data_IF_547974393064
#
_entry.id   IF_547974393064
#
_cell.length_a   1.000
_cell.length_b   1.000
_cell.length_c   1.000
_cell.angle_alpha   90.00
_cell.angle_beta   90.00
_cell.angle_gamma   90.00
#
_symmetry.space_group_name_H-M   'P 1'
#
loop_
_entity.id
_entity.type
_entity.pdbx_description
1 polymer ?
#
# COMPACT_ATOMS: atom_id res chain seq x y z
N UNK A 1 -0.19 3.41 37.92
CA UNK A 1 0.24 2.25 36.93
C UNK A 1 0.19 2.47 35.68
N UNK A 2 1.31 3.37 35.07
CA UNK A 2 1.27 3.53 33.09
C UNK A 2 0.60 2.27 32.63
N UNK A 3 -0.62 2.19 31.85
CA UNK A 3 -0.51 1.05 31.01
C UNK A 3 0.31 1.27 29.88
N UNK A 4 0.91 0.42 29.59
CA UNK A 4 2.17 0.16 28.41
C UNK A 4 1.12 0.60 27.45
N UNK A 5 1.44 1.60 26.75
CA UNK A 5 0.60 2.40 25.43
C UNK A 5 1.18 1.46 24.19
N UNK A 6 0.41 0.24 23.72
CA UNK A 6 0.39 -0.70 22.93
C UNK A 6 0.78 0.13 21.68
N UNK A 7 2.22 0.13 21.25
CA UNK A 7 2.15 0.29 19.83
C UNK A 7 1.05 -0.15 18.38
N UNK A 8 0.72 0.37 17.50
CA UNK A 8 0.48 -0.23 16.43
C UNK A 8 1.07 -0.81 15.70
N UNK A 9 1.26 -1.87 15.31
CA UNK A 9 1.85 -2.67 14.27
C UNK A 9 0.82 -2.45 12.85
N UNK A 10 1.88 -1.84 11.97
CA UNK A 10 1.40 -1.29 10.58
C UNK A 10 1.78 -1.77 9.12
N UNK A 11 0.92 -2.33 8.52
CA UNK A 11 1.06 -3.47 7.22
C UNK A 11 1.08 -1.67 6.73
N UNK A 12 1.95 -1.31 5.43
CA UNK A 12 1.29 -0.92 4.58
C UNK A 12 1.54 -1.58 3.00
N UNK A 13 0.94 -0.61 1.91
CA UNK A 13 0.98 -0.75 0.85
C UNK A 13 1.93 0.03 0.34
N UNK A 14 3.05 -0.18 -1.17
CA UNK A 14 3.73 0.46 -1.55
C UNK A 14 3.01 1.06 -2.79
N UNK A 15 2.38 0.70 -3.17
CA UNK A 15 2.27 1.52 -5.39
C UNK A 15 1.08 2.74 -5.01
N UNK A 16 0.87 3.63 -5.11
CA UNK A 16 0.48 4.75 -5.12
C UNK A 16 0.08 4.84 -3.71
N UNK A 17 0.43 4.24 -2.64
CA UNK A 17 0.58 4.55 -1.07
C UNK A 17 2.19 5.25 -0.71
N UNK A 18 3.24 4.37 -0.77
CA UNK A 18 4.70 5.46 -0.76
C UNK A 18 5.35 5.80 -2.17
N UNK A 19 4.80 4.80 -2.71
CA UNK A 19 5.31 4.98 -4.37
C UNK A 19 4.48 5.57 -5.03
N UNK A 20 5.17 6.54 -5.81
CA UNK A 20 4.44 7.06 -6.76
C UNK A 20 4.05 6.20 -8.61
N UNK A 21 3.42 5.02 -8.09
CA UNK A 21 3.34 3.75 -9.49
C UNK A 21 2.41 4.62 -10.32
N UNK A 22 1.36 5.14 -10.36
CA UNK A 22 0.14 5.85 -11.32
C UNK A 22 1.00 6.91 -12.07
N UNK A 23 1.82 7.81 -11.63
CA UNK A 23 2.11 8.76 -12.35
C UNK A 23 3.60 8.25 -13.60
N UNK A 24 4.16 7.76 -12.69
CA UNK A 24 5.50 7.02 -13.22
C UNK A 24 5.33 5.80 -14.73
N UNK A 25 3.87 5.11 -14.61
CA UNK A 25 3.40 4.72 -15.16
C UNK A 25 2.50 5.30 -16.36
N UNK A 26 2.34 6.54 -16.25
CA UNK A 26 1.72 7.08 -17.31
C UNK A 26 2.45 7.64 -17.49
N UNK A 27 3.82 8.45 -17.49
CA UNK A 27 4.77 8.89 -17.92
C UNK A 27 5.24 7.65 -18.99
N UNK A 28 5.85 6.41 -18.53
CA UNK A 28 6.49 5.70 -19.17
C UNK A 28 5.63 5.00 -20.44
N UNK A 29 4.25 4.32 -20.31
CA UNK A 29 3.25 4.75 -21.10
C UNK A 29 2.66 5.28 -22.31
N UNK A 30 2.95 6.85 -21.43
CA UNK A 30 2.66 7.80 -22.43
C UNK A 30 0.72 7.62 -22.70
N UNK A 31 0.38 7.62 -21.91
CA UNK A 31 -1.26 7.08 -21.15
C UNK A 31 -1.28 7.87 -20.21
N UNK A 32 -3.02 7.64 -19.73
CA UNK A 32 -3.49 7.89 -18.64
C UNK A 32 -3.88 6.99 -17.67
N UNK A 33 -3.65 5.72 -16.99
CA UNK A 33 -3.96 4.76 -16.40
C UNK A 33 -5.55 4.72 -15.71
N UNK A 34 -6.20 6.15 -15.38
CA UNK A 34 -7.21 6.25 -15.14
C UNK A 34 -8.55 6.20 -15.73
N UNK A 35 -7.85 6.21 -17.09
CA UNK A 35 -8.84 5.76 -18.04
C UNK A 35 -8.77 4.68 -18.89
N UNK A 36 -8.05 3.34 -18.30
CA UNK A 36 -7.64 2.44 -18.96
C UNK A 36 -8.53 1.14 -18.43
N UNK A 37 -8.66 0.23 -18.64
CA UNK A 37 -9.89 -1.12 -18.72
C UNK A 37 -8.35 -1.75 -17.73
N UNK A 38 -8.59 -2.84 -16.72
CA UNK A 38 -8.27 -3.64 -15.78
C UNK A 38 -7.35 -4.53 -16.80
N UNK A 39 -8.03 -4.92 -17.61
CA UNK A 39 -7.04 -5.91 -18.47
C UNK A 39 -6.11 -5.41 -19.32
N UNK A 40 -6.46 -4.21 -19.61
CA UNK A 40 -5.33 -3.25 -20.43
C UNK A 40 -4.03 -3.26 -19.03
N UNK A 41 -4.48 -2.25 -18.28
CA UNK A 41 -3.49 -2.15 -17.34
C UNK A 41 -2.41 -3.31 -17.02
N UNK A 42 -3.34 -4.76 -16.52
CA UNK A 42 -3.01 -5.63 -16.29
C UNK A 42 -1.50 -6.07 -16.99
N UNK A 43 -1.97 -6.22 -18.73
CA UNK A 43 -1.20 -6.31 -19.47
C UNK A 43 0.45 -5.66 -20.12
N UNK A 44 0.18 -3.60 -19.24
CA UNK A 44 1.06 -3.31 -19.19
C UNK A 44 2.05 -3.94 -18.60
N UNK A 45 1.44 -4.02 -17.42
CA UNK A 45 2.23 -3.77 -15.77
C UNK A 45 3.12 -5.60 -16.26
N UNK A 46 2.52 -6.22 -16.85
CA UNK A 46 3.33 -7.52 -17.14
C UNK A 46 4.21 -7.38 -18.27
N UNK A 47 4.49 -6.64 -18.74
CA UNK A 47 5.71 -5.86 -19.66
C UNK A 47 6.72 -5.18 -18.67
N UNK A 48 6.53 -4.76 -17.50
CA UNK A 48 7.44 -4.71 -16.83
C UNK A 48 8.11 -5.25 -15.41
N UNK A 49 7.52 -6.55 -15.68
CA UNK A 49 7.58 -7.20 -14.70
C UNK A 49 9.36 -7.76 -14.46
N UNK A 50 9.91 -7.83 -15.41
CA UNK A 50 11.66 -7.51 -14.97
C UNK A 50 12.50 -6.32 -15.65
N UNK A 51 11.25 -5.23 -15.25
CA UNK A 51 12.02 -3.86 -15.37
C UNK A 51 12.75 -3.20 -14.29
N UNK A 52 13.80 -3.81 -13.90
CA UNK A 52 14.34 -3.40 -12.42
C UNK A 52 14.10 -1.82 -12.44
N UNK A 53 14.59 -1.38 -13.88
CA UNK A 53 15.25 0.50 -13.82
C UNK A 53 13.26 1.00 -13.38
N UNK A 54 12.57 0.72 -13.70
CA UNK A 54 11.30 1.34 -13.72
C UNK A 54 10.51 0.81 -12.12
N UNK A 55 11.09 -0.41 -11.76
CA UNK A 55 10.19 -0.32 -9.97
C UNK A 55 11.55 0.09 -8.67
N UNK A 56 12.52 0.61 -9.12
CA UNK A 56 13.74 0.74 -8.67
C UNK A 56 13.56 2.44 -8.66
N UNK A 57 12.97 3.33 -9.68
CA UNK A 57 13.32 3.98 -9.50
C UNK A 57 12.07 5.11 -9.78
N UNK A 58 10.97 4.31 -9.29
CA UNK A 58 10.03 5.25 -9.04
C UNK A 58 9.98 6.71 -7.84
N UNK A 59 9.53 7.45 -8.00
CA UNK A 59 9.66 8.30 -6.58
C UNK A 59 8.76 8.70 -5.36
N UNK A 60 8.95 8.66 -4.11
CA UNK A 60 8.68 8.92 -3.07
C UNK A 60 7.30 9.58 -3.21
N UNK A 61 5.63 9.07 -3.29
CA UNK A 61 4.83 10.13 -3.31
C UNK A 61 4.50 10.39 -1.56
N UNK A 62 4.81 9.51 -0.85
CA UNK A 62 4.37 10.07 1.01
C UNK A 62 5.83 9.77 1.38
N UNK A 63 6.50 10.02 2.57
CA UNK A 63 7.17 9.40 3.40
C UNK A 63 6.27 9.04 4.66
N UNK A 64 5.96 7.77 5.69
CA UNK A 64 5.14 7.69 6.70
C UNK A 64 6.46 8.36 7.32
N UNK A 65 5.58 9.29 8.75
CA UNK A 65 6.49 9.59 10.11
C UNK A 65 6.58 8.75 11.18
N UNK A 66 6.30 7.63 10.53
CA UNK A 66 6.60 5.95 11.66
C UNK A 66 7.36 5.27 10.99
N UNK A 67 7.55 4.27 11.64
CA UNK A 67 8.11 2.85 11.34
C UNK A 67 7.32 2.14 10.97
N UNK A 68 6.59 1.52 10.06
CA UNK A 68 5.68 0.26 9.43
C UNK A 68 6.49 -1.12 10.04
N UNK A 69 6.01 -1.78 10.42
CA UNK A 69 5.99 -3.38 10.59
C UNK A 69 6.42 -4.23 9.37
N UNK A 70 5.44 -4.12 8.12
CA UNK A 70 4.97 -5.11 6.96
C UNK A 70 5.23 -4.42 6.10
N UNK A 71 5.73 -4.73 4.69
CA UNK A 71 5.32 -3.96 3.40
C UNK A 71 4.30 -5.33 3.14
N UNK A 72 3.03 -4.71 2.07
CA UNK A 72 2.31 -5.65 2.13
C UNK A 72 1.23 -5.21 0.70
N UNK A 73 1.84 -6.03 -0.73
CA UNK A 73 2.07 -5.32 -1.70
C UNK A 73 1.41 -6.27 -2.88
N UNK A 74 0.56 -5.86 -4.01
CA UNK A 74 0.46 -6.77 -4.98
C UNK A 74 1.09 -6.42 -6.44
N UNK A 75 2.41 -6.89 -6.25
CA UNK A 75 3.55 -6.72 -6.82
C UNK A 75 3.69 -7.64 -8.02
N UNK A 76 4.15 -7.62 -9.34
CA UNK A 76 4.62 -9.12 -9.85
C UNK A 76 5.83 -8.91 -10.14
N UNK A 77 6.87 -7.98 -9.49
CA UNK A 77 8.15 -7.65 -9.93
C UNK A 77 9.17 -8.83 -8.80
N UNK A 78 10.11 -9.21 -9.02
CA UNK A 78 11.13 -9.90 -8.05
C UNK A 78 10.89 -8.59 -6.65
N UNK A 79 10.99 -9.31 -5.80
CA UNK A 79 11.29 -8.80 -4.15
C UNK A 79 12.22 -7.78 -4.31
N UNK A 80 13.22 -8.36 -4.60
CA UNK A 80 14.94 -7.27 -4.53
C UNK A 80 14.58 -6.15 -5.28
N UNK A 81 13.56 -5.97 -6.58
CA UNK A 81 13.49 -4.38 -7.16
C UNK A 81 12.48 -3.52 -6.08
N UNK A 82 11.93 -4.34 -5.09
CA UNK A 82 10.80 -3.54 -3.78
C UNK A 82 12.01 -3.06 -2.92
N UNK A 83 13.16 -3.93 -2.95
CA UNK A 83 14.10 -4.06 -1.76
C UNK A 83 15.12 -2.53 -2.43
N UNK A 84 15.76 -2.61 -3.80
CA UNK A 84 16.22 -1.38 -4.41
C UNK A 84 15.51 -0.16 -4.35
N UNK A 85 14.22 -0.16 -4.27
CA UNK A 85 13.14 1.13 -4.07
C UNK A 85 13.40 1.69 -2.93
N UNK A 86 13.22 1.35 -1.88
CA UNK A 86 13.67 1.25 -0.65
C UNK A 86 14.64 1.77 0.47
N UNK A 87 15.98 1.34 -0.67
CA UNK A 87 17.27 1.35 -0.47
C UNK A 87 17.33 2.58 -0.65
N UNK A 88 17.17 2.58 -1.96
CA UNK A 88 17.60 4.36 -2.55
C UNK A 88 16.65 5.35 -1.96
N UNK A 89 15.68 5.13 -1.61
CA UNK A 89 15.19 6.08 -0.78
C UNK A 89 15.01 6.18 0.53
N UNK A 90 16.45 5.12 1.38
CA UNK A 90 16.29 5.50 2.92
C UNK A 90 14.82 4.93 3.55
N UNK A 91 14.44 4.39 3.11
CA UNK A 91 12.84 3.48 3.46
C UNK A 91 13.14 2.51 4.17
N UNK A 92 12.70 2.36 5.68
CA UNK A 92 12.31 1.24 6.25
C UNK A 92 12.50 -0.05 5.62
N UNK A 93 13.73 -1.07 5.39
CA UNK A 93 13.65 -2.29 5.03
C UNK A 93 12.85 -3.22 5.87
N UNK A 94 11.59 -3.90 5.41
CA UNK A 94 11.15 -4.83 6.50
C UNK A 94 10.71 -6.07 5.71
N UNK A 95 9.41 -7.24 6.50
CA UNK A 95 9.45 -8.07 5.93
C UNK A 95 8.27 -7.42 4.61
N UNK A 96 8.62 -8.33 3.39
CA UNK A 96 7.73 -8.06 2.06
C UNK A 96 6.73 -9.12 1.79
N UNK A 97 5.41 -9.23 2.08
CA UNK A 97 4.39 -10.28 1.86
C UNK A 97 4.05 -9.21 0.26
N UNK A 98 4.43 -10.39 -0.65
CA UNK A 98 4.09 -9.87 -1.98
C UNK A 98 2.99 -10.82 -2.66
N UNK A 99 2.03 -10.39 -3.01
CA UNK A 99 0.96 -11.04 -3.37
C UNK A 99 0.83 -11.10 -5.25
N UNK A 100 0.67 -11.96 -5.59
CA UNK A 100 1.04 -12.11 -7.14
C UNK A 100 -0.29 -12.28 -7.69
N UNK A 101 -1.23 -12.42 -7.16
CA UNK A 101 -3.00 -12.36 -8.10
C UNK A 101 -3.80 -11.44 -7.44
N UNK A 102 -4.61 -10.68 -8.37
CA UNK A 102 -5.23 -9.80 -8.00
C UNK A 102 -6.15 -10.25 -7.53
N UNK A 103 -6.50 -11.57 -7.49
CA UNK A 103 -7.35 -12.68 -6.80
C UNK A 103 -7.24 -12.60 -5.50
N UNK A 104 -6.17 -13.37 -4.96
CA UNK A 104 -5.51 -13.16 -3.73
C UNK A 104 -6.18 -12.14 -2.69
N UNK A 105 -7.08 -12.35 -1.34
CA UNK A 105 -6.94 -11.22 -0.52
C UNK A 105 -5.39 -11.46 0.35
N UNK A 106 -5.24 -9.92 -0.38
CA UNK A 106 -4.40 -8.93 1.03
C UNK A 106 -4.32 -9.60 2.39
N UNK A 107 -5.23 -9.32 3.21
CA UNK A 107 -6.17 -9.79 4.17
C UNK A 107 -5.49 -11.00 5.02
N UNK A 108 -6.21 -11.58 4.52
CA UNK A 108 -5.59 -13.52 4.28
C UNK A 108 -4.22 -13.45 4.85
N UNK A 109 -3.14 -12.73 4.06
CA UNK A 109 -1.93 -12.77 4.16
C UNK A 109 -1.04 -12.16 4.97
N UNK A 110 -1.94 -11.42 5.72
CA UNK A 110 -1.44 -10.74 6.81
C UNK A 110 -1.97 -10.97 8.01
N UNK A 111 -3.34 -11.46 8.12
CA UNK A 111 -3.77 -11.78 9.18
C UNK A 111 -3.28 -11.95 10.49
N UNK A 112 -3.41 -11.58 11.81
CA UNK A 112 -2.31 -11.86 13.09
C UNK A 112 -1.08 -11.14 12.64
N UNK A 113 -0.47 -10.73 11.71
CA UNK A 113 0.97 -10.06 11.45
C UNK A 113 1.21 -8.76 11.96
N UNK A 114 -0.12 -8.12 11.92
CA UNK A 114 -0.25 -6.53 12.09
C UNK A 114 -1.74 -6.16 12.98
N UNK A 115 -1.55 -5.23 13.55
CA UNK A 115 -2.75 -4.63 14.12
C UNK A 115 -3.83 -3.94 12.65
N UNK A 116 -3.25 -2.79 11.71
CA UNK A 116 -3.62 -2.40 10.86
C UNK A 116 -2.99 -2.44 9.45
N UNK A 117 -3.65 -2.73 8.60
CA UNK A 117 -3.23 -2.26 7.09
C UNK A 117 -3.68 -0.39 6.39
N UNK A 118 -2.67 0.02 6.09
CA UNK A 118 -2.74 1.08 5.26
C UNK A 118 -2.63 0.71 3.45
N UNK A 119 -3.27 1.30 2.92
CA UNK A 119 -4.14 0.83 1.52
C UNK A 119 -4.44 1.86 1.01
N UNK A 120 -3.88 2.45 -0.34
CA UNK A 120 -4.72 3.10 -1.12
C UNK A 120 -5.70 2.58 -2.31
N UNK A 121 -5.92 1.82 -2.36
CA UNK A 121 -6.97 0.46 -2.96
C UNK A 121 -8.31 0.64 -1.56
N UNK A 122 -9.69 0.82 -2.09
CA UNK A 122 -10.63 0.44 -1.42
C UNK A 122 -11.05 -0.54 -1.31
N UNK A 123 -10.58 -1.77 -2.65
CA UNK A 123 -10.80 -2.96 -3.06
C UNK A 123 -9.74 -3.92 -1.88
N UNK A 124 -8.72 -3.36 -1.47
CA UNK A 124 -8.05 -3.83 -0.49
C UNK A 124 -8.44 -3.85 0.83
N UNK A 125 -9.11 -2.87 1.14
CA UNK A 125 -9.20 -2.29 2.30
C UNK A 125 -10.52 -2.86 2.76
N UNK A 126 -11.28 -3.24 1.48
CA UNK A 126 -12.88 -4.50 1.66
C UNK A 126 -12.35 -5.60 2.26
N UNK A 127 -11.41 -6.07 1.25
CA UNK A 127 -11.13 -7.33 1.39
C UNK A 127 -10.23 -7.69 3.19
N UNK A 128 -9.56 -7.04 3.34
CA UNK A 128 -9.44 -7.01 4.64
C UNK A 128 -9.90 -6.92 5.79
N UNK A 129 -10.72 -5.80 5.94
CA UNK A 129 -12.18 -5.74 6.99
C UNK A 129 -12.72 -7.12 6.67
N UNK A 130 -13.52 -7.96 6.09
CA UNK A 130 -14.03 -8.93 5.01
C UNK A 130 -13.77 -10.22 6.09
N UNK A 131 -12.38 -10.05 6.27
CA UNK A 131 -11.82 -11.38 7.20
C UNK A 131 -11.46 -11.33 8.59
N UNK A 132 -11.67 -10.03 8.89
CA UNK A 132 -11.44 -9.22 10.22
C UNK A 132 -10.02 -8.27 10.37
N UNK A 133 -9.57 -8.57 9.54
CA UNK A 133 -8.23 -7.46 9.25
C UNK A 133 -8.48 -5.90 9.12
N UNK A 134 -8.35 -5.40 10.33
CA UNK A 134 -8.36 -3.84 10.48
C UNK A 134 -7.64 -2.98 9.24
N UNK A 135 -8.21 -1.90 8.47
CA UNK A 135 -7.58 -1.66 7.13
C UNK A 135 -8.26 -0.32 7.26
N UNK A 136 -6.94 0.87 6.77
CA UNK A 136 -7.64 2.26 6.31
C UNK A 136 -7.23 2.27 5.27
N UNK A 137 -8.26 2.86 4.32
CA UNK A 137 -8.36 3.85 3.10
C UNK A 137 -7.16 4.72 3.30
N UNK A 138 -5.92 4.89 2.52
CA UNK A 138 -5.40 6.35 2.75
C UNK A 138 -5.88 7.40 1.14
N UNK A 139 -6.49 8.66 1.36
CA UNK A 139 -6.65 9.41 0.70
C UNK A 139 -5.62 9.93 -0.83
N UNK A 140 -6.39 8.97 -1.93
CA UNK A 140 -5.44 9.57 -3.23
C UNK A 140 -6.48 10.20 -4.13
N UNK A 141 -5.59 10.74 -5.55
CA UNK A 141 -6.76 11.30 -6.22
C UNK A 141 -7.50 10.29 -7.00
N UNK A 142 -7.63 9.33 -7.04
CA UNK A 142 -8.00 7.82 -7.80
C UNK A 142 -9.15 7.47 -6.94
N UNK A 143 -9.06 7.45 -5.66
CA UNK A 143 -10.10 7.20 -5.08
C UNK A 143 -11.11 8.23 -4.15
N UNK A 144 -10.72 9.45 -4.18
CA UNK A 144 -11.00 10.37 -3.76
C UNK A 144 -12.79 10.51 -3.71
N UNK A 145 -13.37 10.13 -4.52
CA UNK A 145 -14.96 9.56 -4.97
C UNK A 145 -15.46 8.65 -3.73
N UNK A 146 -14.38 7.68 -3.11
CA UNK A 146 -15.04 6.86 -2.24
C UNK A 146 -15.15 7.42 -0.95
N UNK A 147 -16.58 7.32 -0.48
CA UNK A 147 -17.42 7.85 0.43
C UNK A 147 -17.30 6.54 2.00
N UNK A 148 -16.15 6.69 3.08
CA UNK A 148 -16.40 5.48 3.98
C UNK A 148 -15.63 6.32 5.22
N UNK A 149 -16.29 5.87 6.48
CA UNK A 149 -14.92 6.47 7.48
C UNK A 149 -13.65 5.65 7.70
N UNK A 150 -13.26 4.47 7.13
CA UNK A 150 -12.03 4.28 7.18
C UNK A 150 -11.09 4.88 6.49
N UNK A 151 -10.77 5.90 6.61
CA UNK A 151 -10.42 6.86 5.39
C UNK A 151 -9.31 7.88 6.62
N UNK A 152 -8.03 7.72 5.75
CA UNK A 152 -6.84 8.50 6.74
C UNK A 152 -6.68 9.77 5.65
N UNK A 153 -5.69 10.75 5.50
CA UNK A 153 -5.17 11.74 4.83
C UNK A 153 -4.21 11.54 4.48
N UNK A 154 -3.01 11.79 5.26
CA UNK A 154 -1.70 11.25 5.64
C UNK A 154 -1.39 9.65 5.99
N UNK A 155 -0.40 9.70 5.82
CA UNK A 155 0.73 8.79 6.37
C UNK A 155 1.14 9.01 8.16
N UNK A 156 0.38 9.59 8.71
CA UNK A 156 0.87 10.19 10.31
C UNK A 156 0.19 9.43 11.09
N UNK A 157 1.62 8.98 11.83
CA UNK A 157 1.11 7.67 13.18
C UNK A 157 -0.29 8.63 13.98
N UNK A 158 -0.17 9.19 14.82
CA UNK A 158 -1.12 10.04 15.14
C UNK A 158 -2.64 9.41 14.71
N UNK A 159 -3.12 10.19 13.04
CA UNK A 159 -3.63 10.34 12.37
C UNK A 159 -4.54 8.63 12.94
N UNK A 160 -3.34 7.80 12.11
CA UNK A 160 -3.96 6.11 11.83
C UNK A 160 -3.88 5.84 12.94
N UNK A 161 -3.56 5.81 14.12
CA UNK A 161 -4.16 5.92 15.68
C UNK A 161 -5.05 6.32 16.16
N UNK A 162 -5.46 7.41 15.75
CA UNK A 162 -6.60 7.77 16.35
C UNK A 162 -8.24 7.23 15.63
N UNK A 163 -7.95 7.15 13.96
CA UNK A 163 -8.98 6.70 13.18
C UNK A 163 -8.93 4.68 13.56
N UNK A 164 -7.73 4.52 13.78
CA UNK A 164 -7.95 2.70 14.34
C UNK A 164 -8.59 2.71 15.68
N UNK A 165 -8.76 3.79 16.45
CA UNK A 165 -8.84 3.37 18.08
C UNK A 165 -10.73 3.79 17.86
N UNK A 166 -10.91 4.69 16.73
CA UNK A 166 -12.34 5.00 16.64
C UNK A 166 -13.24 3.60 16.08
N UNK A 167 -12.12 3.02 15.24
CA UNK A 167 -13.00 2.24 14.21
C UNK A 167 -13.13 0.63 15.06
N UNK A 168 -12.08 0.58 15.91
CA UNK A 168 -11.63 -1.00 15.99
C UNK A 168 -11.58 -1.42 17.32
N UNK A 169 -11.69 -0.13 18.33
CA UNK A 169 -11.42 -0.22 19.28
C UNK A 169 -12.85 0.03 20.55
#
# INVERSE_FOLDING_TARGET
MKKNKHTLSIAIDLDDTIAQFSDSFNKHFKCDISQMKDAEITRLVETLRLNKDFWSNLDVLERPDFVYDIIATKRINPKSYTRAFLQKHNLPIKPIYQIYSQADNKGRIIKGKCDVLIDDSWFNVQQCLSVGVPALLITRPHNAHVNTPYRVDHLRYEEIEQKYNELFR
#
